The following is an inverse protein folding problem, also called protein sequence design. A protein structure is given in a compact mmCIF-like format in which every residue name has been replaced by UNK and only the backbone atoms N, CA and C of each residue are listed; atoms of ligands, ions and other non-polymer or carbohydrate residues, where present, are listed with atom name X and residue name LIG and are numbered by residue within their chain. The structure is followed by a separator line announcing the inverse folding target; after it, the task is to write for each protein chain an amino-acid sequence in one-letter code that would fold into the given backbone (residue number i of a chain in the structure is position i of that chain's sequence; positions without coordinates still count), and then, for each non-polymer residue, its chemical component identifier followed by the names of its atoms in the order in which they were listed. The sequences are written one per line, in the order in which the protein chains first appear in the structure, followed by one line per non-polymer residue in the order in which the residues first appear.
data_IF_667703598444
#
_entry.id   IF_667703598444
#
_cell.length_a   1.000
_cell.length_b   1.000
_cell.length_c   1.000
_cell.angle_alpha   90.00
_cell.angle_beta   90.00
_cell.angle_gamma   90.00
#
_symmetry.space_group_name_H-M   'P 1'
#
loop_
_entity.id
_entity.type
_entity.pdbx_description
1 polymer ?
#
# COMPACT_ATOMS: atom_id res chain seq x y z
N UNK A 1 -14.88 2.13 41.56
CA UNK A 1 -14.57 2.28 40.32
C UNK A 1 -13.14 2.28 40.19
N UNK A 2 -13.24 1.89 38.81
CA UNK A 2 -11.39 0.88 38.43
C UNK A 2 -10.96 2.55 38.19
N UNK A 3 -10.21 2.89 38.51
CA UNK A 3 -8.96 3.97 38.40
C UNK A 3 -8.53 3.56 37.42
N UNK A 4 -8.35 4.57 36.08
CA UNK A 4 -7.98 4.49 35.13
C UNK A 4 -7.69 4.49 33.57
N UNK A 5 -8.88 3.71 33.28
CA UNK A 5 -9.21 3.76 31.62
C UNK A 5 -9.63 4.75 31.50
N UNK A 6 -8.96 6.02 30.28
CA UNK A 6 -9.20 6.64 29.90
C UNK A 6 -10.00 6.70 28.31
N UNK A 7 -11.44 6.48 28.08
CA UNK A 7 -12.41 5.99 27.11
C UNK A 7 -11.78 7.08 25.98
N UNK A 8 -11.50 7.02 25.01
CA UNK A 8 -11.59 8.66 24.20
C UNK A 8 -12.74 8.36 23.06
N UNK A 9 -13.94 9.44 23.35
CA UNK A 9 -15.14 9.14 22.53
C UNK A 9 -14.65 9.76 21.31
N UNK A 10 -15.60 10.35 20.13
CA UNK A 10 -15.65 10.63 18.88
C UNK A 10 -15.30 12.28 19.02
N UNK A 11 -16.39 12.65 20.00
CA UNK A 11 -16.47 13.98 20.66
C UNK A 11 -14.55 14.28 20.58
N UNK A 12 -14.15 13.39 21.57
CA UNK A 12 -12.18 13.60 22.21
C UNK A 12 -11.53 13.65 21.20
N UNK A 13 -11.73 12.59 19.98
CA UNK A 13 -11.04 12.52 19.01
C UNK A 13 -11.10 13.87 17.86
N UNK A 14 -12.41 14.49 17.86
CA UNK A 14 -13.13 15.74 16.78
C UNK A 14 -12.12 16.80 17.54
N UNK A 15 -12.11 17.28 19.06
CA UNK A 15 -12.02 18.73 19.66
C UNK A 15 -10.63 18.52 19.56
N UNK A 16 -9.71 17.19 19.70
CA UNK A 16 -8.02 17.75 19.79
C UNK A 16 -7.83 17.59 17.84
N UNK A 17 -8.71 17.11 17.64
CA UNK A 17 -8.37 17.31 15.47
C UNK A 17 -8.27 18.70 15.29
N UNK A 18 -9.59 19.26 15.94
CA UNK A 18 -10.14 20.80 15.93
C UNK A 18 -8.38 21.79 16.36
N UNK A 19 -8.25 21.24 18.17
CA UNK A 19 -7.19 21.84 18.45
C UNK A 19 -5.61 22.03 18.09
N UNK A 20 -5.53 20.59 17.26
CA UNK A 20 -4.33 20.64 16.37
C UNK A 20 -4.36 21.55 14.93
N UNK A 21 -5.59 21.86 14.56
CA UNK A 21 -5.87 22.47 13.21
C UNK A 21 -5.59 24.20 13.69
N UNK A 22 -6.28 24.45 14.43
CA UNK A 22 -6.07 26.11 15.41
C UNK A 22 -4.45 26.19 15.84
N UNK A 23 -3.95 25.10 15.88
CA UNK A 23 -2.34 25.55 16.71
C UNK A 23 -1.57 25.48 14.71
N UNK A 24 -2.15 24.80 14.40
CA UNK A 24 -1.36 25.10 13.14
C UNK A 24 -1.58 26.60 12.57
N UNK A 25 -3.10 26.67 12.11
CA UNK A 25 -3.01 28.05 11.81
C UNK A 25 -2.17 29.22 12.81
N UNK A 26 -2.63 28.85 13.82
CA UNK A 26 -1.89 30.61 14.91
C UNK A 26 -0.52 30.69 14.38
N UNK A 27 0.47 29.43 14.28
CA UNK A 27 1.53 29.08 14.15
C UNK A 27 2.11 29.28 12.96
N UNK A 28 0.96 29.42 11.36
CA UNK A 28 1.41 29.86 10.30
C UNK A 28 1.74 28.37 9.39
N UNK A 29 1.83 27.23 9.92
CA UNK A 29 2.00 26.21 9.42
C UNK A 29 1.03 25.54 8.49
N UNK A 30 0.02 26.10 8.29
CA UNK A 30 -1.09 25.53 7.57
C UNK A 30 -0.95 26.02 6.11
N UNK A 31 -0.42 25.80 5.31
CA UNK A 31 -0.81 26.12 4.29
C UNK A 31 -1.85 26.90 3.04
N UNK A 32 -1.70 27.47 2.59
CA UNK A 32 -2.75 28.36 1.71
C UNK A 32 -3.17 27.19 0.58
N UNK A 33 -4.40 27.08 0.20
CA UNK A 33 -4.70 26.36 -1.04
C UNK A 33 -4.11 26.48 -1.91
N UNK A 34 -3.62 27.66 -2.11
CA UNK A 34 -3.21 27.92 -3.22
C UNK A 34 -1.49 27.23 -3.30
N UNK A 35 -0.78 27.62 -1.86
CA UNK A 35 0.36 27.02 -1.47
C UNK A 35 0.38 25.48 -1.91
N UNK A 36 -0.49 24.54 -1.54
CA UNK A 36 -0.90 23.36 -1.62
C UNK A 36 -0.99 22.75 -3.11
N UNK A 37 -1.51 23.51 -4.09
CA UNK A 37 -1.60 23.32 -5.28
C UNK A 37 -0.64 23.82 -5.78
N UNK A 38 0.59 24.72 -5.54
CA UNK A 38 1.95 24.61 -6.06
C UNK A 38 2.74 23.54 -6.00
N UNK A 39 2.42 23.39 -4.53
CA UNK A 39 3.79 21.72 -4.01
C UNK A 39 3.32 21.07 -4.74
N UNK A 40 1.88 20.74 -4.80
CA UNK A 40 1.16 19.12 -5.76
C UNK A 40 1.81 20.02 -7.27
N UNK A 41 1.88 20.34 -7.63
CA UNK A 41 2.07 20.80 -9.22
C UNK A 41 3.92 20.41 -8.92
N UNK A 42 4.55 20.91 -8.12
CA UNK A 42 5.70 21.11 -8.27
C UNK A 42 6.79 19.53 -7.92
N UNK A 43 5.87 18.70 -7.22
CA UNK A 43 6.04 16.82 -7.22
C UNK A 43 5.11 16.45 -8.00
N UNK A 44 4.64 16.67 -8.87
CA UNK A 44 4.09 15.20 -9.68
C UNK A 44 4.82 15.11 -11.09
N UNK A 45 4.08 14.52 -12.04
CA UNK A 45 5.02 13.71 -12.95
C UNK A 45 6.42 13.65 -12.85
N UNK A 46 7.64 14.14 -13.97
CA UNK A 46 8.93 13.72 -14.02
C UNK A 46 9.02 14.96 -13.13
N UNK A 47 8.78 15.65 -12.26
CA UNK A 47 9.76 16.57 -11.32
C UNK A 47 9.19 16.02 -10.02
N UNK A 48 8.30 14.94 -10.25
CA UNK A 48 8.63 14.06 -8.65
C UNK A 48 9.79 13.56 -8.22
N UNK A 49 10.63 13.38 -7.23
CA UNK A 49 11.82 12.92 -6.42
C UNK A 49 11.35 11.76 -6.90
N UNK A 50 10.46 11.04 -7.04
CA UNK A 50 10.10 9.55 -6.24
C UNK A 50 9.72 9.19 -7.39
N UNK A 51 9.56 9.72 -9.08
CA UNK A 51 9.62 8.97 -9.89
C UNK A 51 10.69 8.66 -10.76
N UNK A 52 10.66 7.50 -10.85
CA UNK A 52 11.87 6.82 -11.52
C UNK A 52 11.65 6.29 -13.05
N UNK A 53 10.54 6.61 -13.75
CA UNK A 53 10.32 6.26 -15.22
C UNK A 53 10.41 4.74 -15.05
N UNK A 54 11.35 4.20 -15.87
CA UNK A 54 11.60 2.36 -15.86
C UNK A 54 12.57 2.23 -14.86
N UNK A 55 13.68 2.91 -14.39
CA UNK A 55 14.17 2.31 -12.77
C UNK A 55 13.10 2.58 -11.69
N UNK A 56 12.24 1.49 -11.49
CA UNK A 56 11.51 1.12 -10.49
C UNK A 56 12.02 -0.22 -9.71
N UNK A 57 11.99 0.00 -8.40
CA UNK A 57 12.46 -1.09 -7.83
C UNK A 57 10.56 -1.85 -7.20
N UNK A 58 11.17 -3.30 -7.24
CA UNK A 58 9.81 -4.72 -7.04
C UNK A 58 8.98 -3.61 -6.62
N UNK A 59 8.58 -2.97 -5.56
CA UNK A 59 7.20 -2.39 -4.73
C UNK A 59 6.56 -1.34 -5.74
N UNK A 60 7.48 -0.70 -6.32
CA UNK A 60 6.79 0.46 -7.55
C UNK A 60 6.26 -0.65 -8.26
N UNK A 61 6.88 -1.92 -9.09
CA UNK A 61 6.17 -2.65 -10.58
C UNK A 61 4.99 -3.53 -9.60
N UNK A 62 4.88 -3.81 -8.20
CA UNK A 62 3.89 -4.29 -7.80
C UNK A 62 2.71 -3.06 -7.72
N UNK A 63 3.28 -2.23 -7.37
CA UNK A 63 2.18 -1.12 -6.92
C UNK A 63 1.00 -1.05 -8.52
N UNK A 64 2.28 -1.08 -10.09
CA UNK A 64 1.45 -0.81 -11.40
C UNK A 64 1.00 -1.87 -11.56
N UNK A 65 1.19 -3.07 -10.91
CA UNK A 65 0.02 -4.87 -11.64
C UNK A 65 -0.59 -4.65 -10.80
N UNK A 66 -0.50 -3.97 -9.37
CA UNK A 66 -2.16 -3.85 -8.50
C UNK A 66 -3.36 -3.17 -9.52
N UNK A 67 -3.25 -1.88 -10.08
CA UNK A 67 -3.76 -0.92 -10.58
C UNK A 67 -4.17 -1.39 -11.85
N UNK A 68 -3.66 -2.89 -12.77
CA UNK A 68 -3.65 -2.66 -14.29
C UNK A 68 -4.93 -4.24 -13.61
N UNK A 69 -4.21 -5.34 -12.88
CA UNK A 69 -4.47 -6.68 -12.51
C UNK A 69 -5.89 -6.84 -11.72
N UNK A 70 -6.59 -6.96 -11.48
CA UNK A 70 -7.43 -7.37 -10.83
C UNK A 70 -7.53 -8.45 -9.96
N UNK A 71 -7.81 -8.07 -8.35
CA UNK A 71 -7.61 -9.53 -7.75
C UNK A 71 -8.55 -10.37 -7.77
N UNK A 72 -8.31 -11.24 -8.08
CA UNK A 72 -9.32 -12.47 -7.73
C UNK A 72 -9.69 -12.89 -6.30
N UNK A 73 -11.02 -13.85 -5.92
CA UNK A 73 -11.37 -14.17 -4.89
C UNK A 73 -9.96 -15.34 -4.13
N UNK A 74 -9.59 -16.21 -4.89
CA UNK A 74 -8.87 -16.97 -4.92
C UNK A 74 -7.73 -17.33 -5.18
N UNK A 75 -6.75 -18.28 -4.46
CA UNK A 75 -5.45 -17.95 -4.63
C UNK A 75 -5.04 -18.85 -5.91
N UNK A 76 -4.12 -18.61 -6.74
CA UNK A 76 -4.24 -19.27 -8.27
C UNK A 76 -3.14 -21.06 -8.20
N UNK A 77 -2.39 -20.62 -6.74
CA UNK A 77 -1.78 -21.88 -6.48
C UNK A 77 -2.23 -22.86 -6.12
N UNK A 78 -3.20 -22.64 -4.42
CA UNK A 78 -4.06 -23.56 -3.92
C UNK A 78 -5.88 -23.40 -4.21
N UNK A 79 -6.20 -22.61 -4.77
CA UNK A 79 -7.63 -22.67 -5.32
C UNK A 79 -8.58 -22.14 -4.19
N UNK A 80 -7.98 -22.04 -2.79
CA UNK A 80 -8.69 -21.46 -1.43
C UNK A 80 -9.56 -20.13 -2.11
N UNK A 81 -10.32 -19.96 -1.12
CA UNK A 81 -10.39 -18.67 -1.25
C UNK A 81 -10.20 -17.48 0.49
N UNK A 82 -9.47 -15.99 -0.35
CA UNK A 82 -9.96 -15.31 1.24
C UNK A 82 -10.75 -15.48 2.08
N UNK A 83 -10.08 -15.61 2.97
CA UNK A 83 -10.86 -15.55 4.60
C UNK A 83 -11.68 -14.34 4.91
N UNK A 84 -12.98 -14.39 5.27
CA UNK A 84 -13.79 -13.10 5.34
C UNK A 84 -13.35 -12.32 6.57
N UNK A 85 -11.97 -12.42 7.29
CA UNK A 85 -11.54 -11.88 8.21
C UNK A 85 -10.32 -11.15 7.79
N UNK A 86 -9.79 -11.34 6.75
CA UNK A 86 -8.48 -10.87 6.11
C UNK A 86 -7.14 -11.29 6.70
N UNK A 87 -7.25 -12.69 7.47
CA UNK A 87 -6.13 -13.69 7.73
C UNK A 87 -5.28 -14.45 6.91
N UNK A 88 -5.90 -14.36 5.69
CA UNK A 88 -5.32 -14.63 3.94
C UNK A 88 -5.58 -14.02 3.04
N UNK A 89 -5.06 -13.02 3.28
CA UNK A 89 -5.12 -11.93 2.13
C UNK A 89 -4.12 -12.85 0.74
N UNK A 90 -4.78 -12.43 -0.17
CA UNK A 90 -3.97 -12.57 -1.27
C UNK A 90 -2.54 -11.78 -1.53
N UNK A 91 -1.50 -11.68 -1.90
CA UNK A 91 -0.44 -11.28 -2.15
C UNK A 91 0.21 -11.40 -4.00
N UNK A 92 0.72 -10.46 -4.36
CA UNK A 92 0.85 -10.53 -5.85
C UNK A 92 2.33 -11.20 -5.73
N UNK A 93 2.34 -12.40 -6.44
CA UNK A 93 4.15 -12.78 -6.99
C UNK A 93 4.43 -13.00 -8.01
N UNK A 94 5.64 -13.06 -7.97
CA UNK A 94 6.20 -12.86 -9.85
C UNK A 94 6.42 -13.99 -10.34
N UNK A 95 5.72 -14.70 -10.95
CA UNK A 95 5.96 -16.08 -11.67
C UNK A 95 7.08 -16.57 -12.57
N UNK A 96 7.99 -15.69 -13.41
CA UNK A 96 9.08 -15.36 -13.94
C UNK A 96 10.63 -14.83 -13.27
N UNK A 97 10.67 -15.90 -12.15
CA UNK A 97 12.20 -16.40 -11.48
C UNK A 97 12.37 -14.66 -10.83
N UNK A 98 11.61 -13.98 -10.14
CA UNK A 98 11.77 -12.25 -9.95
C UNK A 98 12.28 -11.90 -10.93
N UNK A 99 12.90 -12.00 -12.54
CA UNK A 99 12.44 -10.67 -13.25
C UNK A 99 11.14 -9.80 -13.10
N UNK A 100 11.07 -8.81 -12.58
CA UNK A 100 10.02 -7.85 -12.37
C UNK A 100 9.61 -7.41 -13.38
N UNK A 101 8.48 -7.59 -14.50
CA UNK A 101 8.25 -6.88 -16.11
C UNK A 101 6.96 -6.01 -15.21
N UNK A 102 6.47 -4.98 -16.29
CA UNK A 102 5.24 -4.19 -16.34
C UNK A 102 3.73 -5.20 -16.55
N UNK A 103 4.49 -6.77 -17.16
CA UNK A 103 3.41 -6.95 -17.96
C UNK A 103 2.46 -8.10 -16.56
N UNK A 104 1.21 -7.91 -16.68
CA UNK A 104 0.23 -8.27 -15.43
C UNK A 104 0.20 -9.79 -15.22
N UNK A 105 0.90 -10.61 -16.79
CA UNK A 105 0.76 -12.00 -17.00
C UNK A 105 1.88 -13.26 -16.25
N UNK A 106 2.74 -11.86 -15.79
CA UNK A 106 4.17 -12.40 -15.25
C UNK A 106 3.92 -12.57 -13.85
N UNK A 107 2.62 -12.13 -12.93
CA UNK A 107 1.75 -12.25 -12.01
C UNK A 107 1.04 -13.28 -11.90
N UNK A 108 0.89 -13.95 -10.44
CA UNK A 108 0.06 -14.20 -9.59
C UNK A 108 -0.87 -13.81 -8.32
N UNK A 109 -1.90 -13.71 -8.05
CA UNK A 109 -2.57 -13.79 -6.77
C UNK A 109 -2.28 -14.62 -5.98
N UNK A 110 -1.34 -15.16 -4.48
CA UNK A 110 -1.42 -15.90 -4.24
C UNK A 110 -1.56 -16.21 -2.68
N UNK A 111 -2.10 -16.49 -1.65
CA UNK A 111 -1.99 -16.58 -0.35
C UNK A 111 -0.32 -16.39 0.07
N UNK A 112 -0.15 -15.73 1.24
CA UNK A 112 1.43 -15.31 1.95
C UNK A 112 2.24 -16.74 1.98
N UNK A 113 1.39 -17.93 2.86
CA UNK A 113 1.70 -18.83 2.94
C UNK A 113 2.28 -20.02 1.76
N UNK A 114 1.18 -19.15 0.75
CA UNK A 114 1.48 -20.13 -1.01
C UNK A 114 2.97 -19.35 -1.52
N UNK A 115 2.94 -18.21 -1.40
CA UNK A 115 4.38 -17.84 -1.96
C UNK A 115 5.33 -18.13 -1.63
N UNK A 116 5.23 -18.10 -0.21
CA UNK A 116 6.64 -18.48 0.72
C UNK A 116 7.10 -19.87 -0.14
N UNK A 117 6.15 -20.61 0.26
CA UNK A 117 6.18 -22.18 -0.33
C UNK A 117 6.71 -21.94 -2.19
N UNK A 118 6.01 -21.20 -2.76
CA UNK A 118 6.55 -21.15 -4.47
C UNK A 118 8.12 -20.40 -4.32
N UNK A 119 8.05 -19.47 -3.82
CA UNK A 119 9.72 -18.82 -3.74
C UNK A 119 10.78 -19.97 -3.13
N UNK A 120 10.76 -21.03 -2.07
CA UNK A 120 11.20 -21.96 -1.69
C UNK A 120 11.79 -22.50 -2.39
N UNK A 121 10.71 -23.40 -2.99
CA UNK A 121 11.02 -24.01 -4.04
C UNK A 121 12.00 -23.25 -5.70
N UNK A 122 11.10 -22.21 -5.80
CA UNK A 122 12.60 -21.89 -6.73
C UNK A 122 13.78 -21.37 -6.66
N UNK A 123 13.92 -21.43 -5.22
CA UNK A 123 15.30 -21.26 -4.59
C UNK A 123 16.29 -22.24 -4.90
N UNK A 124 15.81 -23.90 -4.67
CA UNK A 124 15.74 -25.24 -4.29
C UNK A 124 16.26 -25.17 -6.07
N UNK A 125 16.41 -25.14 -6.66
CA UNK A 125 16.08 -25.50 -8.25
C UNK A 125 17.24 -24.16 -8.80
N UNK A 126 17.49 -23.46 -8.63
CA UNK A 126 18.77 -22.62 -9.19
C UNK A 126 20.31 -22.99 -8.43
#
# INVERSE_FOLDING_TARGET
MPKGVYIRTEETKRNMSIARLKRKERLGYLNSPEARKKQGKAISGANNPNWKEDDIGYFGIHTRIRKIKSIPEVCDICHQKTDKNGSTRLELSNTKNHKYTDNPDDYQYVHYGCHRKYDAKKRKTK
#
